data_IF_628978697408
#
_entry.id   IF_628978697408
#
_cell.length_a   1.000
_cell.length_b   1.000
_cell.length_c   1.000
_cell.angle_alpha   90.00
_cell.angle_beta   90.00
_cell.angle_gamma   90.00
#
_symmetry.space_group_name_H-M   'P 1'
#
loop_
_entity.id
_entity.type
_entity.pdbx_description
1 polymer ?
#
# COMPACT_ATOMS: atom_id res chain seq x y z
N UNK A 1 -45.77 7.82 16.45
CA UNK A 1 -44.57 6.95 17.06
C UNK A 1 -43.80 5.46 15.85
N UNK A 2 -44.69 4.95 15.59
CA UNK A 2 -44.32 4.09 14.79
C UNK A 2 -43.33 3.80 13.25
N UNK A 3 -43.66 5.74 12.92
CA UNK A 3 -43.40 5.92 11.34
C UNK A 3 -41.97 5.94 11.46
N UNK A 4 -41.71 7.05 12.83
CA UNK A 4 -40.50 7.47 13.18
C UNK A 4 -39.37 6.45 13.22
N UNK A 5 -39.76 5.34 14.43
CA UNK A 5 -38.65 4.21 14.40
C UNK A 5 -38.86 3.64 13.37
N UNK A 6 -39.00 2.95 11.98
CA UNK A 6 -39.13 2.54 10.55
C UNK A 6 -38.10 3.63 10.54
N UNK A 7 -38.30 4.59 9.67
CA UNK A 7 -36.88 5.69 9.18
C UNK A 7 -35.53 5.70 10.28
N UNK A 8 -35.66 5.52 11.47
CA UNK A 8 -34.42 5.84 12.08
C UNK A 8 -33.94 4.06 12.02
N UNK A 9 -34.53 2.77 11.94
CA UNK A 9 -33.78 1.79 12.01
C UNK A 9 -33.34 1.64 10.31
N UNK A 10 -34.04 2.17 9.14
CA UNK A 10 -33.52 2.12 7.87
C UNK A 10 -32.63 2.96 7.72
N UNK A 11 -32.27 4.03 8.22
CA UNK A 11 -31.08 4.80 8.30
C UNK A 11 -29.99 4.07 9.21
N UNK A 12 -30.00 3.45 10.07
CA UNK A 12 -29.46 2.47 11.13
C UNK A 12 -28.01 1.71 9.93
N UNK A 13 -28.98 0.85 9.11
CA UNK A 13 -28.93 -0.33 8.28
C UNK A 13 -27.93 0.06 7.42
N UNK A 14 -28.83 1.61 6.50
CA UNK A 14 -27.78 1.95 5.64
C UNK A 14 -26.56 2.63 6.09
N UNK A 15 -26.60 2.65 6.90
CA UNK A 15 -24.98 3.78 7.71
C UNK A 15 -24.35 2.45 7.92
N UNK A 16 -24.52 1.48 8.62
CA UNK A 16 -23.35 -0.23 8.78
C UNK A 16 -23.00 -0.30 7.75
N UNK A 17 -23.99 -0.23 6.24
CA UNK A 17 -23.77 -1.33 5.26
C UNK A 17 -22.27 0.05 4.13
N UNK A 18 -22.86 1.22 4.24
CA UNK A 18 -22.06 2.38 4.08
C UNK A 18 -20.75 2.28 4.51
N UNK A 19 -20.95 1.94 6.22
CA UNK A 19 -19.63 1.46 6.60
C UNK A 19 -18.46 0.65 6.01
N UNK A 20 -19.35 -0.50 5.99
CA UNK A 20 -18.40 -1.57 5.58
C UNK A 20 -17.92 -1.62 4.05
N UNK A 21 -18.40 -0.99 3.41
CA UNK A 21 -17.82 -0.58 1.95
C UNK A 21 -17.26 0.72 2.18
N UNK A 22 -16.54 1.81 2.51
CA UNK A 22 -15.96 2.94 2.95
C UNK A 22 -14.42 2.26 3.40
N UNK A 23 -14.36 0.62 4.20
CA UNK A 23 -12.79 0.61 4.68
C UNK A 23 -12.09 -0.14 3.22
N UNK A 24 -12.70 0.07 2.24
CA UNK A 24 -12.20 -0.50 0.90
C UNK A 24 -10.68 0.60 0.16
N UNK A 25 -10.41 1.08 0.71
CA UNK A 25 -8.95 2.20 0.31
C UNK A 25 -7.98 1.15 1.06
N UNK A 26 -8.01 0.03 1.41
CA UNK A 26 -6.12 -0.56 2.37
C UNK A 26 -5.73 -0.84 0.51
N UNK A 27 -5.02 -0.02 0.67
CA UNK A 27 -3.61 -0.50 -0.36
C UNK A 27 -3.09 -1.30 0.19
N UNK A 28 -3.02 -2.67 0.16
CA UNK A 28 -2.30 -3.82 0.53
C UNK A 28 -0.91 -3.46 0.33
N UNK A 29 -0.78 -3.60 1.55
CA UNK A 29 1.62 -3.34 1.41
C UNK A 29 2.35 -3.90 0.47
N UNK A 30 1.46 -5.14 -0.25
CA UNK A 30 2.14 -5.87 -0.94
C UNK A 30 1.74 -6.57 -2.40
N UNK A 31 1.09 -5.25 -2.80
CA UNK A 31 0.46 -5.41 -4.29
C UNK A 31 1.65 -4.59 -5.47
N UNK A 32 1.66 -3.20 -4.52
CA UNK A 32 2.90 -2.77 -5.77
C UNK A 32 4.17 -3.63 -5.53
N UNK A 33 4.61 -3.25 -7.38
CA UNK A 33 6.05 -3.90 -7.21
C UNK A 33 7.22 -3.00 -6.55
N UNK A 34 7.85 -3.06 -5.59
CA UNK A 34 9.27 -2.39 -4.69
C UNK A 34 10.11 -2.32 -5.53
N UNK A 35 11.14 -1.11 -5.56
CA UNK A 35 12.08 -0.91 -5.95
C UNK A 35 13.91 -0.31 -5.50
N UNK A 36 14.77 -0.65 -5.97
CA UNK A 36 15.78 -0.21 -5.08
C UNK A 36 16.42 0.31 -5.80
N UNK A 37 17.09 1.70 -5.19
CA UNK A 37 18.21 2.28 -6.55
C UNK A 37 19.11 1.61 -6.45
N UNK A 38 20.24 1.46 -8.11
CA UNK A 38 21.37 0.96 -8.57
C UNK A 38 21.55 1.57 -9.55
N UNK A 39 23.04 2.21 -9.18
CA UNK A 39 23.99 3.24 -9.42
C UNK A 39 22.70 4.55 -9.66
N UNK A 40 22.64 4.78 -11.25
CA UNK A 40 21.49 5.99 -11.58
C UNK A 40 20.20 5.87 -12.03
N UNK A 41 19.64 4.71 -11.32
CA UNK A 41 18.20 3.81 -12.09
C UNK A 41 17.49 3.24 -11.03
N UNK A 42 16.52 2.75 -11.09
CA UNK A 42 15.90 1.63 -10.11
C UNK A 42 15.54 0.34 -10.58
N UNK A 43 15.83 -0.60 -9.68
CA UNK A 43 15.96 -2.09 -10.32
C UNK A 43 14.55 -2.67 -9.36
N UNK A 44 13.40 -3.17 -10.12
CA UNK A 44 12.38 -4.03 -9.30
C UNK A 44 13.22 -4.98 -8.12
N UNK A 45 12.74 -4.98 -6.80
CA UNK A 45 12.97 -5.90 -6.10
C UNK A 45 12.25 -7.34 -6.14
N UNK A 46 13.34 -8.18 -5.82
CA UNK A 46 12.19 -9.73 -5.73
C UNK A 46 12.61 -10.03 -7.46
N UNK A 47 13.88 -10.24 -7.63
CA UNK A 47 14.47 -11.33 -9.09
C UNK A 47 13.65 -12.59 -8.62
N UNK A 48 12.52 -13.28 -9.59
CA UNK A 48 12.34 -14.78 -9.42
C UNK A 48 12.89 -15.59 -8.18
N UNK A 49 12.62 -15.62 -7.45
CA UNK A 49 13.29 -17.00 -6.20
C UNK A 49 14.50 -15.97 -5.33
N UNK A 50 14.60 -14.72 -4.85
CA UNK A 50 15.20 -14.03 -4.36
C UNK A 50 14.22 -13.37 -3.47
N UNK A 51 14.01 -13.79 -1.88
CA UNK A 51 14.01 -12.96 -0.97
C UNK A 51 14.52 -11.79 -0.59
N UNK A 52 13.84 -10.91 0.21
CA UNK A 52 14.75 -9.62 1.01
C UNK A 52 14.09 -9.72 2.46
N UNK A 53 14.96 -8.91 2.81
CA UNK A 53 15.18 -8.14 3.99
C UNK A 53 15.68 -6.60 4.06
N UNK A 54 14.24 -5.65 4.90
CA UNK A 54 15.08 -4.39 5.47
C UNK A 54 15.44 -4.16 6.89
N UNK A 55 16.46 -4.33 7.02
CA UNK A 55 16.88 -4.04 8.25
C UNK A 55 16.58 -2.42 8.51
N UNK A 56 16.49 -2.35 10.13
CA UNK A 56 15.79 -1.62 10.77
C UNK A 56 16.90 -0.25 10.98
N UNK A 57 16.62 1.16 10.24
CA UNK A 57 17.93 2.11 9.67
C UNK A 57 17.16 3.08 9.20
N UNK A 58 17.65 4.52 9.31
CA UNK A 58 16.84 5.78 9.38
C UNK A 58 16.74 6.00 7.82
N UNK A 59 17.53 4.90 7.09
CA UNK A 59 17.39 4.87 5.66
C UNK A 59 15.81 4.14 4.84
N UNK A 60 16.29 4.87 3.54
CA UNK A 60 15.03 3.76 2.89
C UNK A 60 15.65 2.90 2.07
N UNK A 61 14.96 1.82 2.21
CA UNK A 61 15.44 0.05 1.57
C UNK A 61 14.53 -0.25 0.55
N UNK A 62 13.32 0.31 0.06
CA UNK A 62 12.40 0.10 -1.08
C UNK A 62 11.87 1.21 -1.62
N UNK A 63 11.39 1.40 -2.42
CA UNK A 63 10.41 2.48 -3.17
C UNK A 63 9.59 2.45 -4.26
N UNK A 64 8.50 2.82 -4.63
CA UNK A 64 7.21 2.09 -4.93
C UNK A 64 7.05 3.22 -6.30
N UNK A 65 6.70 2.69 -7.57
CA UNK A 65 6.51 3.53 -8.64
C UNK A 65 4.87 3.89 -8.28
N UNK A 66 4.69 5.47 -8.48
CA UNK A 66 3.20 5.93 -8.14
C UNK A 66 3.05 5.97 -9.52
N UNK A 67 2.06 5.70 -9.98
CA UNK A 67 0.93 5.50 -11.05
C UNK A 67 0.09 6.60 -11.00
N UNK A 68 0.50 7.74 -11.29
CA UNK A 68 -0.46 9.21 -10.87
C UNK A 68 -0.37 9.26 -12.78
N UNK A 69 -1.75 9.38 -13.27
CA UNK A 69 -2.43 9.33 -13.93
C UNK A 69 -2.08 10.82 -15.05
N UNK A 70 -1.71 11.62 -13.57
CA UNK A 70 -1.90 12.88 -13.83
C UNK A 70 -0.09 13.53 -13.77
N UNK A 71 1.08 12.70 -13.26
CA UNK A 71 2.14 13.29 -12.56
C UNK A 71 3.38 12.06 -13.78
N UNK A 72 4.65 12.74 -14.09
CA UNK A 72 5.55 11.79 -13.84
C UNK A 72 5.90 10.55 -12.60
N UNK A 73 5.76 9.24 -13.91
CA UNK A 73 6.33 8.68 -13.19
C UNK A 73 7.24 9.00 -12.11
N UNK A 74 7.17 8.90 -10.82
CA UNK A 74 8.20 8.87 -9.46
C UNK A 74 8.49 7.75 -8.74
N UNK A 75 9.42 7.28 -7.98
CA UNK A 75 9.89 6.61 -7.35
C UNK A 75 9.57 7.10 -5.76
N UNK A 76 8.68 7.04 -4.96
CA UNK A 76 8.59 7.51 -3.91
C UNK A 76 9.24 6.37 -2.35
N UNK A 77 9.72 7.04 -1.40
CA UNK A 77 9.84 5.93 -0.30
C UNK A 77 8.72 4.95 -0.12
N UNK A 78 9.57 3.81 0.51
CA UNK A 78 8.28 2.43 1.05
C UNK A 78 8.48 2.54 1.93
N UNK A 79 9.91 1.25 2.34
CA UNK A 79 9.82 0.78 3.18
C UNK A 79 11.41 1.11 4.05
N UNK A 80 11.39 1.89 4.98
CA UNK A 80 12.09 1.98 5.82
C UNK A 80 13.47 0.83 6.00
N UNK A 81 14.87 1.36 6.00
CA UNK A 81 15.85 0.93 6.22
C UNK A 81 16.80 -0.04 5.48
N UNK A 82 17.73 -0.75 5.55
CA UNK A 82 18.63 -0.96 5.04
C UNK A 82 18.76 -2.88 4.05
N UNK A 83 18.45 -2.35 2.91
CA UNK A 83 18.08 -3.63 1.49
C UNK A 83 19.27 -4.72 1.48
N UNK A 84 18.78 -5.62 2.15
CA UNK A 84 19.48 -6.95 2.53
C UNK A 84 18.73 -8.42 1.69
N UNK A 85 19.28 -8.81 0.30
CA UNK A 85 19.45 -9.99 -0.32
C UNK A 85 19.42 -11.13 0.35
N UNK A 86 18.45 -11.48 0.56
CA UNK A 86 18.39 -13.34 1.30
C UNK A 86 18.91 -14.28 0.00
N UNK A 87 19.64 -14.87 0.33
CA UNK A 87 20.42 -15.79 -0.60
C UNK A 87 19.71 -17.13 0.13
N UNK A 88 18.97 -17.77 -0.57
CA UNK A 88 18.37 -19.21 -0.32
C UNK A 88 19.83 -20.10 -0.61
#
# INVERSE_FOLDING_TARGET
MKRIKIILNTLAITLAIAGALATRYYMQEHIQSQYIPVDTSYRAVGTFGVDYNCYDTNMVCTFYLTDSGVSPKKYLPYRKGQYVPLKK
#
